data_IF_393387812422
#
_entry.id   IF_393387812422
#
_cell.length_a   1.000
_cell.length_b   1.000
_cell.length_c   1.000
_cell.angle_alpha   90.00
_cell.angle_beta   90.00
_cell.angle_gamma   90.00
#
_symmetry.space_group_name_H-M   'P 1'
#
loop_
_entity.id
_entity.type
_entity.pdbx_description
1 polymer ?
#
# COMPACT_ATOMS: atom_id res chain seq x y z
N UNK A 1 -55.72 10.80 -10.64
CA UNK A 1 -54.62 10.54 -9.09
C UNK A 1 -53.87 9.30 -9.46
N UNK A 2 -54.32 8.40 -9.57
CA UNK A 2 -53.99 7.08 -9.10
C UNK A 2 -52.49 6.66 -10.48
N UNK A 3 -52.91 6.96 -11.03
CA UNK A 3 -51.45 7.34 -11.91
C UNK A 3 -50.31 8.00 -11.97
N UNK A 4 -50.24 8.43 -11.39
CA UNK A 4 -49.18 9.53 -10.68
C UNK A 4 -48.63 8.88 -9.81
N UNK A 5 -49.35 8.06 -8.75
CA UNK A 5 -49.05 7.55 -7.54
C UNK A 5 -48.03 6.16 -7.93
N UNK A 6 -48.63 5.08 -9.20
CA UNK A 6 -47.97 4.50 -9.64
C UNK A 6 -46.81 5.04 -10.43
N UNK A 7 -46.59 6.00 -11.08
CA UNK A 7 -45.11 6.85 -11.66
C UNK A 7 -44.31 6.84 -10.46
N UNK A 8 -44.48 7.39 -9.22
CA UNK A 8 -44.00 7.51 -7.82
C UNK A 8 -43.06 6.07 -7.19
N UNK A 9 -44.17 5.69 -7.01
CA UNK A 9 -43.91 3.95 -6.34
C UNK A 9 -42.77 3.11 -7.53
N UNK A 10 -42.68 3.16 -8.99
CA UNK A 10 -42.31 2.62 -9.56
C UNK A 10 -40.91 3.36 -9.41
N UNK A 11 -40.49 4.53 -9.30
CA UNK A 11 -39.55 5.04 -9.38
C UNK A 11 -38.72 5.19 -8.30
N UNK A 12 -39.51 4.86 -6.96
CA UNK A 12 -38.81 4.66 -6.03
C UNK A 12 -38.42 2.99 -5.87
N UNK A 13 -39.00 2.18 -6.74
CA UNK A 13 -38.89 0.65 -6.66
C UNK A 13 -37.29 0.63 -7.36
N UNK A 14 -37.73 1.49 -8.38
CA UNK A 14 -36.12 1.83 -9.51
C UNK A 14 -35.15 2.74 -8.59
N UNK A 15 -35.27 3.14 -7.82
CA UNK A 15 -34.10 3.81 -6.85
C UNK A 15 -33.56 3.07 -5.59
N UNK A 16 -34.27 2.50 -5.37
CA UNK A 16 -34.12 1.40 -4.09
C UNK A 16 -33.20 0.36 -4.58
N UNK A 17 -33.81 -0.77 -5.66
CA UNK A 17 -33.08 -1.78 -6.33
C UNK A 17 -31.57 -1.55 -7.04
N UNK A 18 -31.45 -0.18 -7.27
CA UNK A 18 -30.25 0.06 -7.70
C UNK A 18 -29.19 0.62 -6.58
N UNK A 19 -29.88 1.23 -5.87
CA UNK A 19 -29.11 1.32 -4.65
C UNK A 19 -28.73 0.14 -3.50
N UNK A 20 -29.54 -0.58 -3.67
CA UNK A 20 -29.35 -2.26 -2.91
C UNK A 20 -28.12 -2.79 -3.89
N UNK A 21 -28.32 -2.87 -5.28
CA UNK A 21 -27.50 -3.58 -6.09
C UNK A 21 -26.08 -2.87 -5.84
N UNK A 22 -25.53 -2.10 -5.90
CA UNK A 22 -24.56 -0.94 -5.37
C UNK A 22 -23.91 -1.40 -4.07
N UNK A 23 -24.62 -1.36 -3.13
CA UNK A 23 -24.66 -1.91 -1.51
C UNK A 23 -24.12 -3.26 -1.99
N UNK A 24 -24.40 -4.64 -2.58
CA UNK A 24 -23.78 -5.73 -2.66
C UNK A 24 -22.80 -5.74 -3.55
N UNK A 25 -22.43 -5.08 -4.50
CA UNK A 25 -21.32 -4.91 -5.25
C UNK A 25 -20.53 -4.60 -4.12
N UNK A 26 -20.08 -2.88 -3.50
CA UNK A 26 -19.61 -2.53 -2.57
C UNK A 26 -19.20 -3.70 -1.64
N UNK A 27 -20.29 -4.37 -1.23
CA UNK A 27 -19.89 -5.45 -0.18
C UNK A 27 -18.78 -6.50 -0.38
N UNK A 28 -19.18 -7.01 -1.42
CA UNK A 28 -18.74 -8.10 -2.33
C UNK A 28 -16.89 -7.55 -2.62
N UNK A 29 -17.02 -6.48 -3.18
CA UNK A 29 -15.61 -6.34 -3.05
C UNK A 29 -14.71 -5.53 -2.07
N UNK A 30 -15.35 -5.38 -0.76
CA UNK A 30 -14.93 -5.08 0.11
C UNK A 30 -14.31 -6.53 1.34
N UNK A 31 -15.05 -7.21 0.79
CA UNK A 31 -14.49 -9.02 1.48
C UNK A 31 -13.72 -9.50 0.49
N UNK A 32 -13.80 -8.84 -0.56
CA UNK A 32 -12.65 -9.67 -1.17
C UNK A 32 -11.23 -9.43 -1.60
N UNK A 33 -11.06 -7.29 -1.29
CA UNK A 33 -10.12 -6.72 -0.98
C UNK A 33 -9.62 -6.62 0.41
N UNK A 34 -10.55 -6.57 1.32
CA UNK A 34 -10.25 -6.69 2.21
C UNK A 34 -8.93 -7.03 3.36
N UNK A 35 -8.46 -8.54 2.52
CA UNK A 35 -7.47 -9.38 3.18
C UNK A 35 -5.99 -8.53 3.18
N UNK A 36 -5.78 -7.79 2.43
CA UNK A 36 -4.48 -6.84 2.00
C UNK A 36 -4.34 -5.60 1.97
N UNK A 37 -5.39 -4.74 1.85
CA UNK A 37 -5.75 -3.43 1.48
C UNK A 37 -6.25 -2.30 2.56
N UNK A 38 -6.18 -2.44 3.59
CA UNK A 38 -6.56 -1.75 4.77
C UNK A 38 -5.17 -1.28 5.30
N UNK A 39 -5.26 -0.14 6.19
CA UNK A 39 -4.24 0.71 6.59
C UNK A 39 -3.77 -0.21 7.96
N UNK A 40 -4.17 -1.18 8.56
CA UNK A 40 -4.20 -1.60 9.56
C UNK A 40 -2.85 -2.48 9.32
N UNK A 41 -3.32 -3.45 7.92
CA UNK A 41 -2.90 -4.95 7.57
C UNK A 41 -1.28 -4.31 7.30
N UNK A 42 -1.74 -2.65 6.36
CA UNK A 42 -0.53 -2.31 6.02
C UNK A 42 0.87 -2.10 7.35
N UNK A 43 0.34 -1.11 8.24
CA UNK A 43 1.04 -0.98 9.29
C UNK A 43 1.28 -2.22 9.91
N UNK A 44 0.99 -3.02 10.47
CA UNK A 44 1.30 -4.31 10.64
C UNK A 44 2.19 -5.30 9.86
N UNK A 45 2.84 -4.86 9.14
CA UNK A 45 4.12 -5.28 7.77
C UNK A 45 5.55 -4.62 8.26
N UNK A 46 4.85 -3.16 8.72
CA UNK A 46 5.97 -2.50 9.39
C UNK A 46 6.38 -2.59 10.80
N UNK A 47 5.97 -3.77 11.91
CA UNK A 47 6.10 -3.65 12.85
C UNK A 47 7.00 -3.85 13.38
N UNK A 48 8.10 -4.93 12.71
CA UNK A 48 9.54 -5.17 13.26
C UNK A 48 10.55 -4.09 12.76
N UNK A 49 10.16 -2.86 11.75
CA UNK A 49 10.92 -2.05 11.09
C UNK A 49 10.78 -1.10 12.39
N UNK A 50 9.51 -0.68 12.40
CA UNK A 50 9.19 0.35 13.34
C UNK A 50 10.02 0.29 15.22
N UNK A 51 9.99 -1.16 15.46
CA UNK A 51 10.87 -0.53 16.50
C UNK A 51 12.33 -0.63 16.50
N UNK A 52 12.79 -0.38 15.14
CA UNK A 52 14.73 -0.24 14.89
C UNK A 52 14.66 1.06 14.43
N UNK A 53 13.53 1.50 13.88
CA UNK A 53 13.43 3.37 13.31
C UNK A 53 13.94 4.10 14.72
N UNK A 54 14.55 4.75 14.49
CA UNK A 54 14.96 6.66 15.65
C UNK A 54 14.41 7.83 15.19
N UNK A 55 13.94 8.05 15.34
CA UNK A 55 13.36 9.73 15.48
C UNK A 55 14.43 10.80 14.34
N UNK A 56 13.95 11.08 13.59
CA UNK A 56 15.02 11.69 12.92
C UNK A 56 15.92 11.29 11.80
N UNK A 57 15.30 9.83 11.93
CA UNK A 57 16.28 8.65 10.57
C UNK A 57 15.67 9.62 9.34
N UNK A 58 16.34 9.48 8.26
CA UNK A 58 16.23 9.31 6.76
C UNK A 58 16.46 8.73 5.96
N UNK A 59 15.65 7.60 5.39
CA UNK A 59 15.40 6.55 4.22
C UNK A 59 15.39 6.84 3.07
N UNK A 60 15.55 5.92 2.12
CA UNK A 60 14.93 5.70 0.66
C UNK A 60 13.63 5.43 0.52
N UNK A 61 13.34 5.01 -0.49
CA UNK A 61 11.73 4.03 -0.43
C UNK A 61 12.27 3.70 -2.11
N UNK A 62 11.64 2.19 -2.46
CA UNK A 62 11.47 1.66 -3.37
C UNK A 62 10.45 0.23 -3.21
N UNK A 63 9.74 0.43 -4.24
CA UNK A 63 8.45 -1.02 -4.52
C UNK A 63 9.11 -1.46 -5.12
N UNK A 64 7.95 -2.98 -5.68
CA UNK A 64 8.17 -3.57 -6.82
C UNK A 64 6.99 -3.44 -7.87
N UNK A 65 6.03 -2.18 -7.36
CA UNK A 65 4.95 -1.69 -7.80
C UNK A 65 6.28 -1.00 -9.34
N UNK A 66 5.02 -0.78 -10.53
CA UNK A 66 5.18 -0.75 -12.10
C UNK A 66 5.68 0.82 -11.91
N UNK A 67 6.45 1.77 -12.53
CA UNK A 67 6.90 3.45 -12.21
C UNK A 67 5.61 3.71 -12.26
N UNK A 68 4.78 4.78 -12.23
CA UNK A 68 3.36 5.41 -12.75
C UNK A 68 2.83 4.69 -11.96
N UNK A 69 2.66 3.69 -11.46
CA UNK A 69 1.35 3.27 -10.46
C UNK A 69 0.69 3.80 -9.73
N UNK A 70 0.00 4.34 -9.39
CA UNK A 70 -1.04 4.67 -8.48
C UNK A 70 -0.74 4.75 -7.05
N UNK A 71 -0.69 2.41 -7.41
CA UNK A 71 -0.54 2.24 -5.77
C UNK A 71 0.80 2.29 -5.21
N UNK A 72 1.91 2.93 -6.04
CA UNK A 72 3.34 3.10 -5.95
C UNK A 72 3.56 3.92 -5.08
N UNK A 73 3.00 5.02 -5.41
CA UNK A 73 2.24 6.61 -4.79
C UNK A 73 1.65 6.68 -3.49
N UNK A 74 0.43 5.16 -3.15
CA UNK A 74 -0.02 5.12 -2.39
C UNK A 74 0.64 4.50 -1.17
N UNK A 75 1.59 3.62 -1.61
CA UNK A 75 2.43 2.82 -0.85
C UNK A 75 3.69 3.39 -0.20
N UNK A 76 3.91 4.12 -0.89
CA UNK A 76 5.14 5.64 -0.21
C UNK A 76 4.37 6.40 0.75
N UNK A 77 3.50 7.04 0.87
CA UNK A 77 2.56 7.55 1.49
C UNK A 77 1.93 6.85 3.03
N UNK A 78 1.60 5.82 2.50
CA UNK A 78 1.68 4.56 3.78
C UNK A 78 3.23 4.56 4.57
N UNK A 79 3.89 4.22 3.73
CA UNK A 79 4.68 4.12 4.58
C UNK A 79 5.60 5.36 4.89
N UNK A 80 5.24 6.56 5.04
CA UNK A 80 5.57 7.74 5.50
C UNK A 80 4.79 8.10 6.61
N UNK A 81 3.65 7.53 6.68
CA UNK A 81 2.65 7.61 7.91
C UNK A 81 2.74 6.42 8.78
N UNK A 82 3.08 5.38 8.37
CA UNK A 82 3.57 4.22 9.45
C UNK A 82 4.66 4.48 10.21
N UNK A 83 5.88 4.94 9.43
CA UNK A 83 6.91 5.74 10.20
C UNK A 83 7.43 6.66 10.29
N UNK A 84 6.60 7.31 10.98
CA UNK A 84 6.39 8.93 11.44
C UNK A 84 7.25 8.78 13.06
N UNK A 85 8.01 9.21 13.39
CA UNK A 85 8.23 10.82 12.80
C UNK A 85 9.54 10.63 11.84
N UNK A 86 10.06 9.43 11.62
CA UNK A 86 11.33 9.06 10.60
C UNK A 86 10.48 9.72 9.25
N UNK A 87 11.76 10.46 8.34
CA UNK A 87 11.40 10.98 7.16
C UNK A 87 11.54 9.56 6.18
N UNK A 88 11.03 9.93 5.22
CA UNK A 88 11.17 8.50 4.44
C UNK A 88 10.92 9.63 2.61
N UNK A 89 11.61 9.57 1.74
CA UNK A 89 12.11 10.09 0.48
C UNK A 89 11.82 8.89 -0.79
N UNK A 90 11.32 9.23 -1.96
CA UNK A 90 11.09 8.66 -2.91
C UNK A 90 12.35 8.60 -3.79
N UNK A 91 13.68 8.16 -3.04
CA UNK A 91 15.13 8.63 -3.85
C UNK A 91 15.86 6.96 -3.39
N UNK A 92 16.41 6.54 -3.93
CA UNK A 92 17.12 5.71 -3.87
C UNK A 92 18.35 5.28 -3.28
N UNK A 93 19.55 6.83 -3.53
CA UNK A 93 20.32 7.63 -2.51
C UNK A 93 20.72 7.77 -1.36
N UNK A 94 19.32 7.69 -0.50
CA UNK A 94 19.91 7.39 0.86
C UNK A 94 20.76 6.24 1.36
N UNK A 95 20.94 6.56 2.66
CA UNK A 95 22.50 5.77 3.09
C UNK A 95 21.54 4.95 3.58
N UNK A 96 20.23 4.88 3.82
CA UNK A 96 19.42 3.37 3.71
C UNK A 96 18.37 3.67 3.12
N UNK A 97 17.81 2.27 2.43
CA UNK A 97 16.68 2.42 1.33
C UNK A 97 15.77 0.80 2.15
N UNK A 98 14.55 1.67 2.21
CA UNK A 98 13.60 0.70 2.58
C UNK A 98 13.25 0.08 1.00
N UNK A 99 13.25 -1.19 0.90
CA UNK A 99 12.44 -2.10 -0.16
C UNK A 99 11.31 -2.77 0.35
N UNK A 100 9.76 -1.87 -0.27
CA UNK A 100 8.90 -2.90 -0.05
C UNK A 100 8.30 -3.72 -1.06
N UNK A 101 8.22 -5.28 -0.74
CA UNK A 101 7.77 -6.07 -1.86
C UNK A 101 6.60 -6.37 -1.56
N UNK A 102 5.63 -6.78 -2.46
CA UNK A 102 4.22 -7.54 -2.27
C UNK A 102 4.19 -9.03 -1.85
N UNK A 103 5.69 -9.71 -1.97
CA UNK A 103 5.87 -11.24 -1.98
C UNK A 103 6.56 -11.31 -0.42
N UNK A 104 6.16 -11.92 0.04
CA UNK A 104 6.61 -11.94 1.86
C UNK A 104 8.49 -12.73 1.81
N UNK A 105 8.79 -13.17 0.38
CA UNK A 105 9.88 -14.00 0.19
C UNK A 105 10.39 -13.11 -1.28
N UNK A 106 10.84 -11.84 -1.35
CA UNK A 106 11.32 -11.64 -2.54
C UNK A 106 12.60 -12.62 -3.01
N UNK A 107 12.78 -12.16 -4.62
CA UNK A 107 13.88 -12.30 -4.93
C UNK A 107 14.86 -11.15 -4.89
N UNK A 108 15.80 -11.61 -3.59
CA UNK A 108 17.14 -10.33 -3.76
C UNK A 108 17.80 -10.22 -4.98
N UNK A 109 17.65 -10.74 -6.20
CA UNK A 109 18.64 -10.30 -7.37
C UNK A 109 17.95 -9.42 -8.07
N UNK A 110 16.49 -9.40 -7.75
CA UNK A 110 15.92 -7.64 -8.01
C UNK A 110 16.49 -6.55 -7.39
N UNK A 111 16.91 -6.65 -6.30
CA UNK A 111 17.66 -5.64 -5.56
C UNK A 111 18.45 -5.26 -5.96
N UNK A 112 19.95 -6.01 -6.44
CA UNK A 112 20.88 -5.95 -7.21
C UNK A 112 20.75 -5.48 -8.54
N UNK A 113 19.99 -5.42 -9.03
CA UNK A 113 19.22 -4.88 -10.36
C UNK A 113 19.32 -2.89 -10.16
N UNK A 114 18.40 -3.04 -9.00
CA UNK A 114 17.98 -1.24 -9.06
C UNK A 114 19.87 -1.02 -8.09
N UNK A 115 20.69 -1.53 -7.72
CA UNK A 115 21.94 -1.61 -7.11
C UNK A 115 21.82 -1.31 -5.69
N UNK A 116 21.27 -1.81 -5.12
CA UNK A 116 20.96 -2.25 -3.39
C UNK A 116 21.27 -3.28 -3.07
N UNK A 117 22.02 -3.78 -2.20
CA UNK A 117 21.95 -4.83 -0.96
C UNK A 117 21.49 -4.67 0.20
N UNK A 118 20.94 -6.05 0.46
CA UNK A 118 20.05 -6.57 1.61
C UNK A 118 21.09 -5.68 2.57
N UNK A 119 20.65 -5.49 3.78
CA UNK A 119 21.16 -5.27 4.98
C UNK A 119 20.61 -5.98 6.24
N UNK A 120 19.45 -5.87 6.31
CA UNK A 120 18.46 -6.34 7.34
C UNK A 120 17.13 -6.71 6.24
N UNK A 121 16.51 -7.99 6.87
CA UNK A 121 15.03 -8.43 6.43
C UNK A 121 14.42 -8.64 7.45
N UNK A 122 13.66 -7.71 7.40
CA UNK A 122 12.20 -7.78 8.78
C UNK A 122 10.98 -8.42 8.22
N UNK A 123 11.17 -9.32 7.52
CA UNK A 123 9.85 -9.97 7.27
C UNK A 123 8.94 -9.48 6.26
N UNK A 124 7.47 -10.38 5.92
CA UNK A 124 6.77 -9.38 5.45
C UNK A 124 6.93 -8.69 3.93
N UNK A 125 8.10 -9.08 3.87
CA UNK A 125 8.49 -7.93 1.83
C UNK A 125 9.08 -7.21 2.46
N UNK A 126 9.62 -6.52 3.81
CA UNK A 126 10.25 -5.26 3.99
C UNK A 126 11.49 -5.85 4.13
N UNK A 127 12.43 -4.95 3.08
CA UNK A 127 13.99 -5.54 3.52
C UNK A 127 14.88 -4.00 3.51
N UNK A 128 15.41 -3.53 4.56
CA UNK A 128 16.45 -2.32 4.35
C UNK A 128 17.83 -2.36 3.96
N UNK A 129 17.98 -1.64 3.01
CA UNK A 129 18.94 -1.81 1.84
C UNK A 129 19.94 -1.06 2.12
N UNK A 130 20.86 -0.88 1.87
CA UNK A 130 22.23 -0.01 1.12
C UNK A 130 22.21 0.21 -0.07
N UNK A 131 22.65 1.40 -0.67
CA UNK A 131 23.17 1.52 -2.10
C UNK A 131 24.18 1.00 -2.28
N UNK A 132 24.51 0.22 -3.43
CA UNK A 132 26.29 -0.67 -3.48
C UNK A 132 26.81 0.38 -4.16
N UNK A 133 27.77 0.60 -3.31
CA UNK A 133 28.52 2.14 -4.19
C UNK A 133 28.83 1.67 -5.66
N UNK A 134 28.84 2.48 -6.23
CA UNK A 134 29.29 2.68 -7.57
C UNK A 134 30.32 2.24 -7.72
N UNK A 135 30.38 1.76 -8.79
CA UNK A 135 32.34 1.62 -9.13
C UNK A 135 32.06 2.43 -10.27
#
# INVERSE_FOLDING_TARGET
MVRHQFAVIALLAIALASSFWVLLDVAGDYSKRSASFGVASFESRFSELRKTVTPQSVFGYTSDNPPNDPSDQAEFYLTQYTLAPAIVTSSTLEKLVIANFHNPNPDLNVLQAKHLTPVQNFGNGIILCRPSAAQ
#
